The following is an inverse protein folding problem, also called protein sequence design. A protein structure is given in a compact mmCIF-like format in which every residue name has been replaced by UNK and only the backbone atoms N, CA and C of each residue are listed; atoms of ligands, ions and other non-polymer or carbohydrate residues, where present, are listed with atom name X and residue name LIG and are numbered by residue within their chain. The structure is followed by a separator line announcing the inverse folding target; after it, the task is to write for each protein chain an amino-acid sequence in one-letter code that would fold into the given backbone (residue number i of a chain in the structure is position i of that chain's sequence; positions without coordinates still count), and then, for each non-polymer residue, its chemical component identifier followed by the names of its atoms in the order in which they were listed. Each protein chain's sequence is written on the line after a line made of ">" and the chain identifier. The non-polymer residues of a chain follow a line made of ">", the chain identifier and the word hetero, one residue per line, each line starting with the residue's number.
data_IF_946534416173
#
_entry.id   IF_946534416173
#
_cell.length_a   1.000
_cell.length_b   1.000
_cell.length_c   1.000
_cell.angle_alpha   90.00
_cell.angle_beta   90.00
_cell.angle_gamma   90.00
#
_symmetry.space_group_name_H-M   'P 1'
#
loop_
_entity.id
_entity.type
_entity.pdbx_description
1 polymer ?
#
# COMPACT_ATOMS: atom_id res chain seq x y z
N UNK A 1 -9.57 17.31 -92.18
CA UNK A 1 -8.68 18.31 -90.73
C UNK A 1 -10.27 18.75 -89.75
N UNK A 2 -10.13 18.27 -88.46
CA UNK A 2 -11.35 18.31 -87.63
C UNK A 2 -10.67 18.49 -86.32
N UNK A 3 -11.34 19.36 -85.94
CA UNK A 3 -10.82 20.82 -84.75
C UNK A 3 -11.83 19.71 -83.72
N UNK A 4 -11.32 19.14 -82.68
CA UNK A 4 -11.59 18.80 -81.52
C UNK A 4 -11.77 19.77 -80.29
N UNK A 5 -12.82 20.39 -79.86
CA UNK A 5 -13.32 21.20 -78.90
C UNK A 5 -12.95 20.67 -77.74
N UNK A 6 -12.09 20.80 -76.87
CA UNK A 6 -11.82 20.09 -75.49
C UNK A 6 -12.81 20.81 -74.60
N UNK A 7 -13.69 20.75 -74.21
CA UNK A 7 -14.50 21.11 -73.00
C UNK A 7 -13.71 21.22 -71.31
N UNK A 8 -13.54 21.94 -71.07
CA UNK A 8 -12.86 21.51 -69.89
C UNK A 8 -13.81 22.30 -68.65
N UNK A 9 -14.64 21.51 -68.32
CA UNK A 9 -15.30 21.50 -67.04
C UNK A 9 -15.01 21.76 -65.80
N UNK A 10 -14.99 22.91 -65.30
CA UNK A 10 -14.31 23.45 -63.98
C UNK A 10 -15.00 22.76 -63.07
N UNK A 11 -14.88 21.78 -62.06
CA UNK A 11 -15.77 21.65 -60.61
C UNK A 11 -15.34 21.91 -59.62
N UNK A 12 -15.65 22.97 -59.16
CA UNK A 12 -15.66 23.98 -58.15
C UNK A 12 -15.87 23.06 -57.06
N UNK A 13 -14.58 22.49 -56.60
CA UNK A 13 -15.11 21.88 -55.15
C UNK A 13 -15.28 22.85 -54.00
N UNK A 14 -16.51 23.02 -53.46
CA UNK A 14 -16.52 23.56 -52.57
C UNK A 14 -15.83 23.44 -51.00
N UNK A 15 -14.81 23.76 -50.76
CA UNK A 15 -14.82 23.10 -49.34
C UNK A 15 -15.49 23.48 -47.85
N UNK A 16 -16.41 22.92 -47.79
CA UNK A 16 -17.00 23.69 -46.61
C UNK A 16 -16.31 23.12 -45.21
N UNK A 17 -15.64 24.05 -45.12
CA UNK A 17 -14.81 24.11 -43.46
C UNK A 17 -16.21 23.92 -42.65
N UNK A 18 -15.71 22.82 -42.18
CA UNK A 18 -17.37 22.69 -41.19
C UNK A 18 -16.18 23.09 -39.60
N UNK A 19 -16.42 24.08 -38.86
CA UNK A 19 -15.88 24.08 -37.75
C UNK A 19 -16.48 23.45 -37.05
N UNK A 20 -16.00 22.10 -36.37
CA UNK A 20 -15.79 21.12 -35.64
C UNK A 20 -15.76 21.71 -34.09
N UNK A 21 -16.90 22.41 -33.42
CA UNK A 21 -16.23 22.70 -32.19
C UNK A 21 -15.69 21.21 -31.63
N UNK A 22 -15.06 20.95 -31.31
CA UNK A 22 -14.37 19.82 -30.46
C UNK A 22 -14.49 20.34 -29.23
N UNK A 23 -16.17 20.05 -28.49
CA UNK A 23 -16.30 20.24 -27.28
C UNK A 23 -15.35 19.01 -26.60
N UNK A 24 -13.85 19.66 -25.84
CA UNK A 24 -13.30 18.78 -24.99
C UNK A 24 -13.85 18.38 -24.31
N UNK A 25 -15.06 16.89 -24.25
CA UNK A 25 -15.32 16.37 -23.56
C UNK A 25 -13.91 15.90 -22.44
N UNK A 26 -13.35 16.68 -21.87
CA UNK A 26 -12.44 16.17 -20.62
C UNK A 26 -13.28 15.20 -19.52
N UNK A 27 -13.28 14.03 -20.15
CA UNK A 27 -13.52 12.85 -19.38
C UNK A 27 -12.47 13.22 -18.25
N UNK A 28 -13.36 13.48 -17.16
CA UNK A 28 -12.47 13.62 -15.58
C UNK A 28 -12.85 12.45 -14.91
N UNK A 29 -11.64 11.06 -15.25
CA UNK A 29 -11.20 10.42 -14.19
C UNK A 29 -10.89 11.22 -13.09
N UNK A 30 -11.62 11.17 -12.14
CA UNK A 30 -10.97 11.51 -10.71
C UNK A 30 -9.76 10.16 -10.48
N UNK A 31 -8.53 11.01 -10.80
CA UNK A 31 -7.56 10.93 -10.44
C UNK A 31 -7.24 10.51 -9.16
N UNK A 32 -7.61 9.24 -8.47
CA UNK A 32 -7.59 8.56 -6.55
C UNK A 32 -6.21 9.37 -6.57
N UNK A 33 -6.76 10.00 -5.57
CA UNK A 33 -5.21 10.42 -4.98
C UNK A 33 -4.31 9.71 -4.40
N UNK A 34 -3.23 10.17 -5.28
CA UNK A 34 -1.67 8.93 -4.79
C UNK A 34 -1.64 8.34 -3.18
N UNK A 35 -2.04 7.65 -2.43
CA UNK A 35 -1.82 7.42 -1.12
C UNK A 35 -0.49 7.75 -1.17
N UNK A 36 -0.61 8.62 0.14
CA UNK A 36 1.08 8.46 0.77
C UNK A 36 1.20 7.93 2.05
N UNK A 37 2.04 6.77 2.31
CA UNK A 37 2.74 6.31 3.51
C UNK A 37 3.24 7.39 4.68
N UNK A 38 2.78 7.46 5.73
CA UNK A 38 3.26 8.38 6.69
C UNK A 38 4.02 8.06 7.62
N UNK A 39 4.09 6.54 8.12
CA UNK A 39 4.69 5.85 9.07
C UNK A 39 3.64 5.90 10.15
N UNK A 40 4.60 5.29 11.23
CA UNK A 40 4.14 4.86 12.57
C UNK A 40 3.54 6.15 13.56
N UNK A 41 5.18 7.09 13.62
CA UNK A 41 4.80 8.13 14.50
C UNK A 41 4.34 9.40 14.09
N UNK A 42 3.64 9.39 12.77
CA UNK A 42 2.33 10.36 12.98
C UNK A 42 0.80 9.91 12.97
N UNK A 43 1.03 8.57 13.28
CA UNK A 43 -0.88 8.05 14.21
C UNK A 43 -0.40 8.36 15.61
N UNK A 44 0.59 8.27 15.97
CA UNK A 44 1.39 8.44 17.42
C UNK A 44 0.71 10.19 17.50
N UNK A 45 1.07 10.92 16.59
CA UNK A 45 1.53 12.27 17.28
C UNK A 45 -0.14 12.94 17.44
N UNK A 46 -0.96 12.26 17.19
CA UNK A 46 -1.90 13.27 17.33
C UNK A 46 -3.58 12.45 18.11
N UNK A 47 -3.69 10.89 18.09
CA UNK A 47 -4.98 10.71 18.50
C UNK A 47 -4.41 8.91 18.86
N UNK A 48 -3.26 8.35 18.85
CA UNK A 48 -3.29 7.21 18.95
C UNK A 48 -2.23 6.63 20.47
N UNK A 49 -2.12 7.99 20.89
CA UNK A 49 -1.01 7.49 22.00
C UNK A 49 -1.54 8.35 23.46
N UNK A 50 -2.50 8.18 23.50
CA UNK A 50 -3.18 8.47 24.94
C UNK A 50 -4.80 6.90 25.17
N UNK A 51 -4.98 7.12 26.45
CA UNK A 51 -6.28 6.34 27.40
C UNK A 51 -7.52 6.24 26.69
N UNK A 52 -7.90 7.33 26.03
CA UNK A 52 -9.43 7.63 25.64
C UNK A 52 -9.25 6.88 24.45
N UNK A 53 -8.14 7.03 23.30
CA UNK A 53 -8.08 5.40 22.32
C UNK A 53 -7.99 4.28 22.63
N UNK A 54 -7.13 3.91 23.49
CA UNK A 54 -6.52 2.94 23.98
C UNK A 54 -5.08 2.67 23.66
N UNK A 55 -4.40 3.72 23.78
CA UNK A 55 -2.63 3.03 23.34
C UNK A 55 -2.50 2.27 22.19
N UNK A 56 -3.19 2.79 21.26
CA UNK A 56 -3.04 1.96 20.18
C UNK A 56 -1.36 1.73 19.69
N UNK A 57 -0.88 2.89 19.43
CA UNK A 57 0.88 2.95 19.01
C UNK A 57 1.45 1.94 19.88
N UNK A 58 1.18 2.55 21.72
CA UNK A 58 2.29 1.70 22.41
C UNK A 58 2.29 0.31 22.26
N UNK A 59 0.77 -0.15 22.03
CA UNK A 59 0.07 -1.53 21.84
C UNK A 59 1.02 -2.26 20.52
N UNK A 60 1.03 -1.22 19.20
CA UNK A 60 1.99 -1.72 18.03
C UNK A 60 3.21 -1.98 18.51
N UNK A 61 3.81 -0.83 19.59
CA UNK A 61 5.00 -0.66 19.88
C UNK A 61 5.69 -1.70 20.32
N UNK A 62 5.13 -2.37 21.01
CA UNK A 62 5.20 -3.45 21.87
C UNK A 62 4.89 -4.96 21.08
N UNK A 63 4.28 -4.66 20.20
CA UNK A 63 4.07 -6.32 18.89
C UNK A 63 5.55 -6.40 18.47
N UNK A 64 5.19 -7.94 18.04
CA UNK A 64 6.19 -8.31 16.90
C UNK A 64 6.33 -7.67 15.66
N UNK A 65 5.63 -7.06 15.30
CA UNK A 65 5.39 -6.29 13.75
C UNK A 65 6.17 -5.35 14.11
N UNK A 66 6.48 -4.38 15.06
CA UNK A 66 7.53 -3.19 15.13
C UNK A 66 9.08 -3.20 14.86
N UNK A 67 9.04 -4.48 15.12
CA UNK A 67 10.45 -5.25 15.61
C UNK A 67 10.64 -6.00 14.17
N UNK A 68 9.53 -6.13 13.15
CA UNK A 68 10.27 -7.17 12.02
C UNK A 68 10.86 -6.46 10.74
N UNK A 69 11.76 -5.27 10.70
CA UNK A 69 12.37 -5.22 9.78
C UNK A 69 13.72 -5.67 10.85
N UNK A 70 13.79 -5.28 12.06
CA UNK A 70 15.00 -5.62 12.70
C UNK A 70 15.25 -7.44 13.20
N UNK A 71 14.50 -7.86 12.77
CA UNK A 71 14.60 -9.45 12.61
C UNK A 71 15.27 -9.95 11.60
N UNK A 72 15.64 -9.15 10.50
CA UNK A 72 16.05 -9.15 8.98
C UNK A 72 17.83 -8.99 9.40
N UNK A 73 17.90 -8.36 10.19
CA UNK A 73 19.53 -7.74 10.79
C UNK A 73 20.20 -9.51 11.85
N UNK A 74 19.36 -10.33 11.94
CA UNK A 74 19.79 -11.08 12.67
C UNK A 74 20.60 -12.42 12.24
N UNK A 75 21.52 -13.34 12.86
CA UNK A 75 22.11 -14.22 12.57
C UNK A 75 20.92 -15.22 11.69
N UNK A 76 20.18 -15.42 12.58
CA UNK A 76 18.69 -16.51 11.99
C UNK A 76 18.67 -16.02 10.74
N UNK A 77 18.07 -14.63 10.58
CA UNK A 77 17.56 -13.90 9.58
C UNK A 77 18.88 -14.55 8.43
N UNK A 78 20.19 -14.18 8.19
CA UNK A 78 21.12 -14.47 7.29
C UNK A 78 21.13 -15.92 6.97
N UNK A 79 21.11 -16.86 7.72
CA UNK A 79 20.49 -18.41 7.48
C UNK A 79 19.47 -19.08 6.59
N UNK A 80 18.18 -18.42 6.96
CA UNK A 80 17.47 -18.41 5.95
C UNK A 80 17.54 -17.88 4.78
N UNK A 81 18.06 -16.27 4.62
CA UNK A 81 18.11 -16.07 3.33
C UNK A 81 19.29 -16.67 2.32
N UNK A 82 20.23 -16.85 2.95
CA UNK A 82 21.61 -18.27 2.78
C UNK A 82 20.43 -19.43 2.04
N UNK A 83 19.90 -20.39 2.03
CA UNK A 83 19.09 -21.35 2.34
C UNK A 83 17.72 -20.75 1.04
N UNK A 84 17.33 -19.69 1.15
CA UNK A 84 16.19 -19.61 0.29
C UNK A 84 16.90 -19.10 -0.64
N UNK A 85 17.92 -18.85 -1.38
CA UNK A 85 18.89 -17.98 -1.96
C UNK A 85 18.74 -16.55 -2.57
N UNK A 86 18.57 -16.00 -1.52
CA UNK A 86 17.88 -15.12 -1.17
C UNK A 86 19.33 -13.52 -1.14
N UNK A 87 20.34 -13.89 -0.80
CA UNK A 87 21.84 -13.52 -0.46
C UNK A 87 21.96 -12.95 0.62
N UNK A 88 22.75 -11.72 1.06
CA UNK A 88 23.51 -12.04 2.59
C UNK A 88 22.50 -10.92 3.12
N UNK A 89 22.16 -9.98 2.19
CA UNK A 89 21.36 -8.93 2.79
C UNK A 89 19.67 -8.99 3.08
N UNK A 90 18.93 -9.50 3.98
CA UNK A 90 17.76 -9.86 4.00
C UNK A 90 17.02 -8.48 4.39
N UNK A 91 17.79 -7.36 5.14
CA UNK A 91 17.17 -6.03 5.18
C UNK A 91 17.29 -5.19 3.97
N UNK A 92 17.58 -5.69 2.58
CA UNK A 92 17.68 -5.34 1.21
C UNK A 92 16.68 -5.86 -0.18
N UNK A 93 16.30 -6.93 1.04
CA UNK A 93 15.72 -8.27 0.21
C UNK A 93 14.67 -8.06 -0.57
N UNK A 94 13.73 -7.58 -1.09
CA UNK A 94 12.61 -7.28 -1.50
C UNK A 94 11.49 -8.46 -1.39
N UNK A 95 11.88 -9.54 -1.45
CA UNK A 95 11.32 -10.72 -0.83
C UNK A 95 11.13 -10.80 0.60
N UNK A 96 11.83 -10.74 1.08
CA UNK A 96 11.92 -10.61 2.17
C UNK A 96 11.02 -9.00 2.83
N UNK A 97 11.56 -8.16 2.43
CA UNK A 97 10.79 -6.72 2.87
C UNK A 97 9.08 -7.00 2.96
N UNK A 98 8.36 -7.42 1.60
CA UNK A 98 7.30 -7.53 1.61
C UNK A 98 6.51 -7.90 2.67
N UNK A 99 6.98 -8.97 3.64
CA UNK A 99 6.37 -9.42 4.89
C UNK A 99 7.05 -8.34 6.34
N UNK A 100 8.40 -7.84 5.67
CA UNK A 100 8.87 -7.65 6.92
C UNK A 100 8.58 -5.74 7.53
N UNK A 101 8.48 -5.02 6.15
CA UNK A 101 8.11 -3.44 6.16
C UNK A 101 6.52 -2.99 5.66
N UNK A 102 5.92 -2.05 6.29
CA UNK A 102 5.30 -1.19 5.16
C UNK A 102 5.85 -1.09 4.18
N UNK A 103 4.87 -0.65 3.31
CA UNK A 103 5.61 -0.26 1.50
C UNK A 103 6.59 -0.45 1.14
N UNK A 104 6.52 -2.02 1.48
CA UNK A 104 7.99 -2.18 0.47
C UNK A 104 7.84 -2.63 -0.84
N UNK A 105 8.45 -1.92 -1.86
CA UNK A 105 8.41 -1.67 -3.10
C UNK A 105 7.48 -0.95 -3.88
N UNK A 106 7.04 0.33 -2.78
CA UNK A 106 6.20 1.21 -3.37
C UNK A 106 7.24 2.36 -3.72
N UNK A 107 6.75 2.87 -4.74
CA UNK A 107 7.56 4.16 -5.30
C UNK A 107 7.92 5.31 -4.21
N UNK A 108 8.88 5.74 -4.12
CA UNK A 108 9.59 6.87 -3.00
C UNK A 108 8.66 8.07 -3.00
N UNK A 109 8.18 8.18 -4.10
CA UNK A 109 7.35 9.60 -4.21
C UNK A 109 5.69 9.30 -3.94
N UNK A 110 5.56 7.94 -3.02
CA UNK A 110 4.42 7.57 -2.11
C UNK A 110 4.91 7.68 -0.72
N UNK A 111 6.00 8.04 -0.29
CA UNK A 111 6.59 7.81 0.87
C UNK A 111 7.20 8.91 1.76
N UNK A 112 5.98 9.60 3.03
CA UNK A 112 6.16 10.85 3.60
C UNK A 112 7.55 10.78 3.91
N UNK A 113 8.02 12.47 4.13
CA UNK A 113 9.82 12.01 4.76
C UNK A 113 9.55 11.75 6.61
N UNK A 114 8.34 11.41 6.68
CA UNK A 114 8.09 11.15 8.50
C UNK A 114 7.82 9.36 8.29
N UNK A 115 7.66 8.48 6.98
CA UNK A 115 8.47 7.30 6.70
C UNK A 115 9.55 6.50 6.92
N UNK A 116 9.91 5.60 8.34
CA UNK A 116 10.52 4.99 8.44
C UNK A 116 10.73 3.14 8.03
N UNK A 117 10.87 2.81 7.07
CA UNK A 117 11.63 1.12 7.41
C UNK A 117 11.46 0.27 8.33
N UNK A 118 12.39 0.98 9.54
CA UNK A 118 12.82 0.53 10.23
C UNK A 118 11.64 0.13 11.32
N UNK A 119 10.51 0.82 11.25
CA UNK A 119 9.19 0.78 11.69
C UNK A 119 8.98 -0.69 11.82
N UNK A 120 8.97 -1.20 10.78
CA UNK A 120 8.45 -2.89 10.54
C UNK A 120 7.77 -2.19 9.65
N UNK A 121 6.40 -3.35 10.14
CA UNK A 121 4.53 -3.52 10.03
C UNK A 121 4.21 -2.50 10.45
N UNK A 122 3.74 -1.08 9.77
CA UNK A 122 3.19 -0.51 10.25
C UNK A 122 1.81 -0.24 10.93
N UNK A 123 1.03 0.62 11.14
CA UNK A 123 -0.86 0.99 11.14
C UNK A 123 -0.81 0.85 9.86
N UNK A 124 -0.42 1.28 8.96
CA UNK A 124 -0.44 1.40 7.62
C UNK A 124 -1.00 0.12 6.39
N UNK A 125 0.13 -1.26 7.39
CA UNK A 125 -0.14 -2.52 6.46
C UNK A 125 -1.53 -2.93 6.46
N UNK A 126 -1.74 -2.68 7.65
CA UNK A 126 -3.25 -3.04 8.35
C UNK A 126 -4.79 -2.32 7.60
N UNK A 127 -4.10 -0.68 7.84
CA UNK A 127 -5.25 0.13 8.07
C UNK A 127 -5.40 0.71 6.51
N UNK A 128 -4.48 0.41 5.50
CA UNK A 128 -4.11 1.05 3.91
C UNK A 128 -4.71 2.35 4.00
N UNK A 129 -4.42 3.04 4.65
CA UNK A 129 -5.18 4.53 4.70
C UNK A 129 -6.68 5.31 4.88
N UNK A 130 -7.43 3.54 5.05
CA UNK A 130 -8.58 4.23 5.49
C UNK A 130 -8.97 4.08 6.97
N UNK A 131 -8.74 5.50 7.40
CA UNK A 131 -9.28 5.59 8.99
C UNK A 131 -10.36 5.68 9.43
N UNK A 132 -11.61 4.83 8.73
CA UNK A 132 -12.70 4.98 9.42
C UNK A 132 -12.82 3.50 10.65
N UNK A 133 -12.85 4.16 11.61
CA UNK A 133 -12.71 2.94 12.51
C UNK A 133 -13.98 2.20 13.07
N UNK A 134 -15.06 2.63 11.99
CA UNK A 134 -16.00 1.71 12.06
C UNK A 134 -16.25 0.88 10.58
N UNK A 135 -15.73 1.25 9.82
CA UNK A 135 -15.71 0.27 8.45
C UNK A 135 -14.58 -0.61 8.28
N UNK A 136 -13.27 -0.63 8.98
CA UNK A 136 -12.25 -0.85 8.89
C UNK A 136 -11.84 -1.69 9.68
N UNK A 137 -11.80 -3.15 9.62
CA UNK A 137 -11.57 -4.46 10.16
C UNK A 137 -10.43 -4.93 9.60
N UNK A 138 -9.29 -5.40 10.03
CA UNK A 138 -8.39 -5.78 9.08
C UNK A 138 -9.06 -7.47 8.44
N UNK A 139 -8.95 -7.70 7.90
CA UNK A 139 -9.81 -9.51 7.43
C UNK A 139 -8.54 -10.65 7.23
N UNK A 140 -9.11 -11.34 7.86
CA UNK A 140 -8.04 -12.79 7.33
C UNK A 140 -7.03 -12.70 6.20
N UNK A 141 -7.83 -12.77 5.37
CA UNK A 141 -6.64 -12.53 3.67
C UNK A 141 -5.77 -11.08 3.91
N UNK A 142 -5.80 -10.03 5.16
CA UNK A 142 -4.43 -9.16 4.75
C UNK A 142 -3.64 -9.54 5.88
N UNK A 143 -3.85 -10.51 6.40
CA UNK A 143 -2.46 -11.16 7.59
C UNK A 143 -2.08 -12.41 6.67
N UNK A 144 -2.96 -12.69 6.05
CA UNK A 144 -2.25 -13.66 5.14
C UNK A 144 -1.31 -13.82 3.81
N UNK A 145 -1.42 -12.53 3.33
CA UNK A 145 -0.41 -11.77 2.71
C UNK A 145 1.12 -12.70 3.34
N UNK A 146 1.09 -12.56 4.32
CA UNK A 146 3.33 -12.44 5.54
C UNK A 146 2.54 -13.95 6.37
N UNK A 147 1.43 -14.43 6.94
CA UNK A 147 1.06 -15.02 7.37
C UNK A 147 0.71 -16.59 6.65
N UNK A 148 1.73 -17.05 5.95
CA UNK A 148 0.93 -17.93 5.18
C UNK A 148 2.23 -19.31 5.24
N UNK A 149 1.59 -20.35 4.58
CA UNK A 149 2.27 -21.59 4.95
C UNK A 149 3.41 -21.87 3.58
N UNK A 150 3.80 -20.61 2.70
CA UNK A 150 4.72 -20.95 2.16
C UNK A 150 6.23 -20.11 2.52
N UNK A 151 6.26 -19.71 3.83
CA UNK A 151 7.02 -19.57 4.47
C UNK A 151 7.34 -20.08 5.85
N UNK A 152 8.08 -20.97 5.92
CA UNK A 152 8.97 -22.68 6.32
C UNK A 152 8.97 -21.80 8.20
N UNK A 153 9.37 -20.14 8.03
CA UNK A 153 9.50 -19.76 9.82
C UNK A 153 8.03 -19.61 10.52
N UNK A 154 6.97 -19.44 9.06
CA UNK A 154 5.59 -19.28 10.28
C UNK A 154 5.10 -20.50 10.55
N UNK A 155 4.80 -20.06 11.71
CA UNK A 155 4.16 -20.97 12.64
C UNK A 155 1.96 -21.44 11.95
N UNK A 156 1.44 -22.30 11.86
CA UNK A 156 0.35 -22.53 11.62
C UNK A 156 -0.55 -21.17 12.19
N UNK A 157 -0.90 -20.35 11.00
CA UNK A 157 -1.38 -19.17 11.71
C UNK A 157 -3.30 -19.08 12.01
N UNK A 158 -3.93 -18.92 13.23
CA UNK A 158 -4.95 -19.03 13.81
C UNK A 158 -5.48 -17.54 13.73
N UNK A 159 -6.72 -17.57 12.61
CA UNK A 159 -6.60 -15.23 12.80
C UNK A 159 -7.42 -15.04 13.80
N UNK A 160 -7.94 -15.79 14.47
CA UNK A 160 -9.13 -15.23 15.24
C UNK A 160 -8.41 -15.48 16.58
N UNK A 161 -7.13 -15.81 17.17
CA UNK A 161 -6.32 -15.99 18.04
C UNK A 161 -5.41 -14.86 18.45
N UNK A 162 -4.58 -14.65 16.89
CA UNK A 162 -3.47 -13.58 16.81
C UNK A 162 -4.55 -11.96 16.58
N UNK A 163 -5.85 -12.23 15.93
CA UNK A 163 -6.16 -10.48 15.75
C UNK A 163 -6.67 -10.52 17.20
N UNK A 164 -6.56 -11.16 18.24
CA UNK A 164 -7.13 -11.14 20.08
C UNK A 164 -6.03 -10.64 20.77
N UNK A 165 -4.71 -10.78 20.17
CA UNK A 165 -3.59 -10.32 20.39
C UNK A 165 -3.08 -9.39 20.46
N UNK A 166 -3.36 -9.06 19.08
CA UNK A 166 -2.79 -7.76 18.59
C UNK A 166 -4.58 -6.45 18.44
N UNK A 167 -5.08 -6.95 18.74
CA UNK A 167 -5.90 -6.12 19.00
C UNK A 167 -6.09 -4.71 19.98
N UNK A 168 -6.39 -3.41 19.50
CA UNK A 168 -6.24 -2.74 20.76
C UNK A 168 -7.50 -2.12 20.53
N UNK A 169 -8.23 -2.34 20.24
CA UNK A 169 -9.82 -2.04 20.35
C UNK A 169 -9.67 -1.26 21.85
N UNK A 170 -10.45 -0.57 22.24
CA UNK A 170 -10.36 0.15 23.54
C UNK A 170 -11.66 -1.39 24.43
N UNK A 171 -10.23 -1.87 25.40
CA UNK A 171 -11.31 -3.17 26.38
C UNK A 171 -12.33 -2.16 27.05
N UNK A 172 -13.38 -2.16 26.40
CA UNK A 172 -14.94 -1.89 27.10
C UNK A 172 -14.90 -2.80 28.07
N UNK A 173 -14.70 -2.31 29.21
CA UNK A 173 -15.24 -2.52 30.28
C UNK A 173 -15.46 -4.37 30.91
N UNK A 174 -14.49 -4.61 31.10
CA UNK A 174 -14.66 -5.59 31.54
C UNK A 174 -14.24 -5.30 32.80
N UNK A 175 -14.72 -4.39 34.07
CA UNK A 175 -14.46 -4.69 34.88
C UNK A 175 -15.74 -4.27 35.64
N UNK A 176 -16.22 -5.12 35.98
CA UNK A 176 -17.77 -5.44 37.70
C UNK A 176 -17.29 -6.53 38.07
#
# INVERSE_FOLDING_TARGET
>A
MKYIILILSLLAVTVSRRVGNSFFQGSGGEEKAKYIFVGAEACASKCHNNDTMGFQYNNWRASAHSGSWKSLTTEKALSYAEKAGAGTTPWENITCLKCHITAAGVDTSSLAPTYRKEDGVTCEACHKGEFNPKTFLPKEADCLVCHNASVDSVSAFDFAERCREISHARATAAKK
#
